data_IF_994342875271
#
_entry.id   IF_994342875271
#
_cell.length_a   1.000
_cell.length_b   1.000
_cell.length_c   1.000
_cell.angle_alpha   90.00
_cell.angle_beta   90.00
_cell.angle_gamma   90.00
#
_symmetry.space_group_name_H-M   'P 1'
#
loop_
_entity.id
_entity.type
_entity.pdbx_description
1 polymer ?
#
# COMPACT_ATOMS: atom_id res chain seq x y z
N UNK A 1 -16.24 -15.62 31.84
CA UNK A 1 -15.11 -14.51 32.24
C UNK A 1 -13.86 -14.59 31.00
N UNK A 2 -14.24 -13.80 30.49
CA UNK A 2 -15.19 -12.17 30.13
C UNK A 2 -14.41 -12.15 28.90
N UNK A 3 -15.20 -11.16 28.28
CA UNK A 3 -15.33 -10.67 26.89
C UNK A 3 -14.33 -9.19 26.97
N UNK A 4 -13.35 -9.44 26.36
CA UNK A 4 -12.31 -8.39 26.60
C UNK A 4 -12.65 -7.38 25.09
N UNK A 5 -14.34 -6.75 25.10
CA UNK A 5 -14.16 -5.74 24.17
C UNK A 5 -13.03 -4.69 24.55
N UNK A 6 -11.99 -4.74 23.52
CA UNK A 6 -11.01 -3.62 23.86
C UNK A 6 -11.85 -2.37 23.28
N UNK A 7 -11.71 -1.75 24.12
CA UNK A 7 -12.30 0.58 24.66
C UNK A 7 -12.10 0.96 23.46
N UNK A 8 -12.63 0.92 22.43
CA UNK A 8 -13.05 2.00 21.45
C UNK A 8 -13.29 3.06 21.92
N UNK A 9 -12.09 3.51 23.07
CA UNK A 9 -12.45 4.82 23.05
C UNK A 9 -12.92 6.10 22.38
N UNK A 10 -14.05 6.64 22.61
CA UNK A 10 -15.05 7.45 21.71
C UNK A 10 -14.33 8.52 20.93
N UNK A 11 -14.33 8.49 19.90
CA UNK A 11 -13.28 9.78 19.00
C UNK A 11 -14.57 11.17 19.01
N UNK A 12 -14.39 11.81 19.94
CA UNK A 12 -15.13 12.79 19.56
C UNK A 12 -14.93 13.93 18.91
N UNK A 13 -15.14 13.72 17.64
CA UNK A 13 -14.99 14.75 16.64
C UNK A 13 -16.01 14.58 15.70
N UNK A 14 -16.69 15.54 15.24
CA UNK A 14 -17.94 15.22 13.97
C UNK A 14 -16.92 15.93 12.31
N UNK A 15 -15.41 15.48 12.26
CA UNK A 15 -14.85 16.78 11.33
C UNK A 15 -13.37 16.08 11.08
N UNK A 16 -12.72 14.73 11.71
CA UNK A 16 -11.54 14.70 11.69
C UNK A 16 -11.15 14.59 10.24
N UNK A 17 -11.83 13.65 9.50
CA UNK A 17 -11.15 13.51 8.18
C UNK A 17 -11.88 15.10 7.58
N UNK A 18 -12.45 15.73 8.07
CA UNK A 18 -12.83 16.89 7.46
C UNK A 18 -11.55 18.01 7.52
N UNK A 19 -11.26 17.75 8.49
CA UNK A 19 -9.48 18.41 9.09
C UNK A 19 -9.01 18.32 8.38
N UNK A 20 -8.83 16.95 7.96
CA UNK A 20 -7.50 15.97 7.49
C UNK A 20 -7.43 17.03 5.58
N UNK A 21 -8.07 16.69 5.57
CA UNK A 21 -8.63 17.22 4.22
C UNK A 21 -8.40 18.96 4.09
N UNK A 22 -9.22 19.91 4.91
CA UNK A 22 -9.39 21.39 4.69
C UNK A 22 -7.70 21.53 5.30
N UNK A 23 -7.36 21.26 6.00
CA UNK A 23 -5.51 21.50 6.94
C UNK A 23 -4.73 20.30 5.65
N UNK A 24 -4.88 20.20 4.48
CA UNK A 24 -3.84 19.33 3.52
C UNK A 24 -3.00 18.53 3.86
N UNK A 25 -3.61 17.81 5.25
CA UNK A 25 -2.73 16.23 5.72
C UNK A 25 -2.69 15.25 4.97
N UNK A 26 -4.02 15.27 3.99
CA UNK A 26 -4.09 13.80 3.04
C UNK A 26 -2.53 13.60 2.23
N UNK A 27 -1.96 12.40 2.13
CA UNK A 27 -1.05 12.35 1.69
C UNK A 27 -1.47 11.73 0.36
N UNK A 28 -2.42 11.28 0.12
CA UNK A 28 -3.49 10.90 -0.97
C UNK A 28 -2.90 9.23 -1.24
N UNK A 29 -2.57 8.72 -0.04
CA UNK A 29 -3.21 7.08 -0.37
C UNK A 29 -4.27 5.91 -0.99
N UNK A 30 -4.94 7.06 -1.27
CA UNK A 30 -6.12 6.21 -1.59
C UNK A 30 -6.82 5.07 -0.84
N UNK A 31 -6.50 5.02 0.43
CA UNK A 31 -7.01 4.12 1.57
C UNK A 31 -8.92 4.42 1.58
N UNK A 32 -9.13 5.92 1.45
CA UNK A 32 -10.97 5.95 1.40
C UNK A 32 -11.52 5.58 0.05
N UNK A 33 -10.89 5.04 -0.97
CA UNK A 33 -11.51 4.69 -1.83
C UNK A 33 -12.02 3.01 -1.52
N UNK A 34 -11.41 2.64 -0.94
CA UNK A 34 -11.50 0.94 -0.31
C UNK A 34 -12.99 0.70 0.49
N UNK A 35 -13.06 1.97 1.09
CA UNK A 35 -14.34 2.01 1.99
C UNK A 35 -15.45 2.38 1.36
N UNK A 36 -15.36 2.72 -0.16
CA UNK A 36 -16.70 3.04 -0.99
C UNK A 36 -17.22 4.13 -1.01
N UNK A 37 -16.66 4.88 0.34
CA UNK A 37 -17.36 6.51 0.92
C UNK A 37 -16.44 7.56 0.08
N UNK A 38 -14.97 7.53 -0.26
CA UNK A 38 -14.85 8.39 -1.19
C UNK A 38 -14.44 8.39 -2.61
N UNK A 39 -14.67 9.03 -3.60
CA UNK A 39 -13.90 9.25 -4.74
C UNK A 39 -12.32 10.06 -4.78
N UNK A 40 -11.44 9.37 -5.42
CA UNK A 40 -10.33 10.55 -5.67
C UNK A 40 -9.95 10.95 -6.82
N UNK A 41 -9.41 12.29 -7.09
CA UNK A 41 -9.08 12.77 -8.18
C UNK A 41 -7.66 13.17 -7.90
N UNK A 42 -6.89 13.12 -9.22
CA UNK A 42 -5.61 13.67 -9.51
C UNK A 42 -5.75 14.90 -9.77
N UNK A 43 -4.87 15.63 -8.49
CA UNK A 43 -4.69 17.08 -8.25
C UNK A 43 -3.67 17.53 -9.42
N UNK A 44 -3.24 19.26 -9.20
CA UNK A 44 -2.46 19.77 -10.10
C UNK A 44 -1.34 19.87 -9.52
N UNK A 45 -1.22 19.18 -8.24
CA UNK A 45 -0.13 18.66 -7.58
C UNK A 45 0.84 17.32 -8.42
N UNK A 46 -0.22 16.60 -8.74
CA UNK A 46 0.33 14.67 -8.83
C UNK A 46 -0.19 13.95 -7.75
N UNK A 47 -0.78 14.45 -7.00
CA UNK A 47 -1.48 13.75 -5.57
C UNK A 47 -3.06 13.44 -6.11
N UNK A 48 -3.37 12.05 -5.49
CA UNK A 48 -4.97 11.70 -5.48
C UNK A 48 -5.56 12.37 -4.26
N UNK A 49 -6.61 13.23 -4.75
CA UNK A 49 -7.63 13.72 -3.26
C UNK A 49 -8.74 13.18 -2.98
N UNK A 50 -9.16 12.98 -2.05
CA UNK A 50 -10.51 12.92 -1.88
C UNK A 50 -11.32 14.41 -2.72
N UNK A 51 -12.78 14.03 -3.25
CA UNK A 51 -13.33 15.25 -4.09
C UNK A 51 -14.84 15.15 -3.33
N UNK A 52 -15.14 14.27 -3.17
CA UNK A 52 -16.23 14.57 -2.18
C UNK A 52 -16.27 14.01 -0.54
N UNK A 53 -16.62 14.49 0.30
CA UNK A 53 -16.65 13.62 1.37
C UNK A 53 -17.99 13.25 1.50
N UNK A 54 -18.35 11.85 1.47
CA UNK A 54 -19.55 11.47 2.04
C UNK A 54 -19.88 11.43 3.41
N UNK A 55 -20.73 11.77 3.94
CA UNK A 55 -21.30 12.30 5.20
C UNK A 55 -21.28 11.12 6.49
N UNK A 56 -21.20 9.98 6.11
CA UNK A 56 -20.59 8.71 6.48
C UNK A 56 -19.04 8.26 6.77
N UNK A 57 -18.28 9.23 7.67
CA UNK A 57 -17.03 9.08 8.08
C UNK A 57 -16.54 7.81 8.91
N UNK A 58 -17.28 7.31 9.82
CA UNK A 58 -17.10 6.17 10.79
C UNK A 58 -15.87 5.16 10.17
N UNK A 59 -15.96 4.67 8.83
CA UNK A 59 -14.88 3.81 8.73
C UNK A 59 -14.16 4.17 8.13
N UNK A 60 -13.91 5.51 7.35
CA UNK A 60 -12.95 6.23 6.63
C UNK A 60 -12.04 6.77 8.25
N UNK A 61 -11.77 6.94 8.87
CA UNK A 61 -11.33 7.64 10.59
C UNK A 61 -10.72 6.09 11.06
N UNK A 62 -11.18 4.95 10.99
CA UNK A 62 -10.50 3.79 11.39
C UNK A 62 -9.05 3.30 10.35
N UNK A 63 -9.24 3.37 9.34
CA UNK A 63 -8.12 3.53 7.90
C UNK A 63 -7.47 4.14 7.67
N UNK A 64 -7.42 5.81 8.04
CA UNK A 64 -6.71 7.02 7.76
C UNK A 64 -5.52 7.08 8.66
N UNK A 65 -4.27 6.61 8.32
CA UNK A 65 -3.11 6.94 8.89
C UNK A 65 -2.69 8.21 9.62
N UNK A 66 -3.53 9.50 9.10
CA UNK A 66 -3.35 11.02 9.63
C UNK A 66 -4.68 10.71 10.89
N UNK A 67 -5.63 9.85 10.79
CA UNK A 67 -6.79 9.95 12.28
C UNK A 67 -6.08 9.45 12.90
N UNK A 68 -6.16 10.19 14.10
CA UNK A 68 -6.04 10.36 15.50
C UNK A 68 -6.81 8.74 15.74
N UNK A 69 -6.38 7.39 15.78
CA UNK A 69 -6.62 6.27 16.11
C UNK A 69 -6.10 5.51 17.76
N UNK A 70 -4.88 6.58 17.93
CA UNK A 70 -4.46 6.34 19.21
C UNK A 70 -3.26 4.84 18.70
N UNK A 71 -3.46 4.25 17.60
CA UNK A 71 -2.46 3.52 17.63
C UNK A 71 -1.39 3.88 16.79
N UNK A 72 0.14 3.44 16.63
CA UNK A 72 0.94 3.80 15.65
C UNK A 72 2.09 2.47 14.85
N UNK A 73 2.38 2.46 14.77
CA UNK A 73 3.22 1.65 13.42
C UNK A 73 4.04 0.63 14.64
N UNK A 74 4.75 0.85 15.61
CA UNK A 74 4.97 0.45 16.46
C UNK A 74 3.86 -1.12 17.52
N UNK A 75 2.82 -0.16 17.47
CA UNK A 75 1.78 -0.72 18.09
C UNK A 75 1.13 -1.85 17.35
N UNK A 76 1.57 -1.78 15.64
CA UNK A 76 0.67 -2.49 15.39
C UNK A 76 1.87 -4.07 14.55
N UNK A 77 2.87 -3.45 14.99
CA UNK A 77 4.40 -4.36 14.70
C UNK A 77 4.12 -5.67 15.74
N UNK A 78 3.84 -4.94 17.71
CA UNK A 78 3.73 -6.11 18.36
C UNK A 78 2.50 -7.17 18.20
N UNK A 79 1.48 -6.53 17.37
CA UNK A 79 0.57 -7.20 16.89
C UNK A 79 0.20 -8.69 16.30
N UNK A 80 1.07 -7.94 15.00
CA UNK A 80 1.64 -9.45 14.38
C UNK A 80 3.22 -9.67 13.96
N UNK A 81 4.17 -9.05 14.93
CA UNK A 81 4.91 -9.94 15.03
C UNK A 81 5.78 -10.59 16.72
N UNK A 82 6.04 -12.05 16.50
CA UNK A 82 6.81 -12.31 17.47
C UNK A 82 7.81 -11.38 18.06
N UNK A 83 7.90 -10.59 18.88
CA UNK A 83 8.90 -9.64 19.70
C UNK A 83 9.84 -10.75 20.21
N UNK A 84 9.66 -11.59 20.35
CA UNK A 84 11.21 -12.73 20.68
C UNK A 84 12.12 -13.23 19.64
N UNK A 85 11.71 -13.02 18.32
CA UNK A 85 12.15 -12.95 17.18
C UNK A 85 12.54 -11.68 16.34
N UNK A 86 12.45 -10.30 16.73
CA UNK A 86 12.67 -9.18 16.62
C UNK A 86 13.79 -8.66 17.28
N UNK A 87 14.85 -7.50 16.54
CA UNK A 87 15.74 -6.68 17.50
C UNK A 87 15.15 -5.38 16.95
N UNK A 88 15.51 -4.03 17.77
CA UNK A 88 15.10 -2.79 17.60
C UNK A 88 16.51 -1.60 17.47
N UNK A 89 16.13 -1.04 16.45
CA UNK A 89 17.20 -0.08 16.50
C UNK A 89 16.02 1.72 16.66
N UNK A 90 17.27 2.85 17.51
CA UNK A 90 16.34 3.79 17.91
C UNK A 90 15.94 4.00 16.06
N UNK A 91 17.24 4.52 15.29
CA UNK A 91 17.01 4.98 14.00
C UNK A 91 15.92 4.38 12.92
N UNK A 92 15.92 3.19 12.93
CA UNK A 92 15.42 2.67 11.93
C UNK A 92 14.02 1.79 12.19
N UNK A 93 13.59 1.46 13.63
CA UNK A 93 12.33 0.37 14.58
C UNK A 93 13.12 -0.78 14.86
N UNK A 94 11.81 -1.81 14.25
CA UNK A 94 11.78 -3.25 14.88
C UNK A 94 12.27 -3.87 13.22
N UNK A 95 13.39 -4.44 13.43
CA UNK A 95 13.45 -5.57 12.61
C UNK A 95 14.19 -6.90 12.82
N UNK A 96 14.20 -7.97 11.96
CA UNK A 96 14.85 -9.30 11.97
C UNK A 96 15.57 -9.55 11.97
N UNK A 97 16.33 -9.13 10.70
CA UNK A 97 17.22 -9.19 9.88
C UNK A 97 17.84 -8.08 8.77
N UNK A 98 18.98 -7.85 8.83
CA UNK A 98 19.65 -6.84 7.41
C UNK A 98 20.31 -7.33 7.21
N UNK A 99 20.29 -6.71 5.83
CA UNK A 99 20.92 -7.43 4.72
C UNK A 99 21.14 -6.37 3.73
N UNK A 100 22.44 -6.34 2.83
CA UNK A 100 22.65 -5.03 2.26
C UNK A 100 23.05 -6.16 0.76
N UNK A 101 22.30 -5.81 -0.37
CA UNK A 101 23.05 -6.49 -1.96
C UNK A 101 22.45 -5.40 -3.17
N UNK A 102 22.92 -5.97 -4.20
CA UNK A 102 22.48 -5.41 -5.32
C UNK A 102 22.46 -6.40 -6.00
N UNK A 103 21.82 -5.94 -7.14
CA UNK A 103 21.26 -6.81 -8.45
C UNK A 103 22.37 -6.54 -9.48
N UNK A 104 22.77 -7.89 -10.02
CA UNK A 104 23.94 -8.17 -10.80
C UNK A 104 23.46 -9.07 -12.17
N UNK A 105 22.59 -8.54 -12.36
CA UNK A 105 21.71 -9.68 -13.76
C UNK A 105 21.57 -8.73 -14.83
N UNK A 106 21.93 -8.80 -15.99
CA UNK A 106 21.10 -8.00 -17.20
C UNK A 106 21.32 -6.44 -16.67
N UNK A 107 20.53 -5.93 -17.30
CA UNK A 107 20.36 -4.53 -17.14
C UNK A 107 19.52 -3.68 -16.15
N UNK A 108 19.53 -4.55 -15.19
CA UNK A 108 18.70 -4.13 -14.31
C UNK A 108 19.53 -2.67 -13.33
N UNK A 109 20.29 -2.89 -13.24
CA UNK A 109 21.71 -1.65 -12.51
C UNK A 109 21.08 -0.54 -13.41
N UNK A 110 21.00 -0.40 -14.90
CA UNK A 110 20.98 0.61 -15.22
C UNK A 110 19.60 1.34 -15.65
N UNK A 111 18.61 0.52 -15.38
CA UNK A 111 17.19 0.54 -15.53
C UNK A 111 16.04 0.73 -14.82
N UNK A 112 16.68 1.28 -13.48
CA UNK A 112 15.34 1.34 -12.43
C UNK A 112 16.25 2.18 -11.17
N UNK A 113 15.36 2.43 -10.40
CA UNK A 113 15.61 3.19 -9.36
C UNK A 113 16.00 2.43 -8.21
N UNK A 114 16.63 2.30 -7.70
CA UNK A 114 17.40 1.41 -6.52
C UNK A 114 17.87 0.81 -7.62
N UNK A 115 18.90 0.67 -8.32
CA UNK A 115 19.45 -0.44 -9.33
C UNK A 115 18.66 -1.50 -9.73
N UNK A 116 17.65 -0.82 -9.88
CA UNK A 116 16.35 -1.97 -10.48
C UNK A 116 15.99 -3.15 -9.19
N UNK A 117 16.61 -3.14 -8.23
CA UNK A 117 16.50 -3.77 -7.15
C UNK A 117 15.12 -4.89 -7.03
N UNK A 118 13.94 -3.54 -6.84
CA UNK A 118 12.80 -3.48 -6.65
C UNK A 118 12.12 -4.35 -7.80
N UNK A 119 12.22 -3.44 -8.72
CA UNK A 119 12.15 -4.75 -10.30
C UNK A 119 12.32 -5.97 -10.29
N UNK A 120 13.50 -6.22 -10.49
CA UNK A 120 14.15 -7.66 -9.99
C UNK A 120 13.43 -8.71 -9.31
N UNK A 121 13.18 -8.29 -7.81
CA UNK A 121 13.09 -8.56 -6.28
C UNK A 121 11.28 -9.05 -7.24
N UNK A 122 10.42 -8.55 -7.43
CA UNK A 122 9.20 -8.31 -8.01
C UNK A 122 8.90 -9.71 -9.10
N UNK A 123 9.89 -9.92 -10.60
CA UNK A 123 10.21 -10.67 -11.31
C UNK A 123 10.39 -12.00 -10.83
N UNK A 124 11.16 -11.64 -9.68
CA UNK A 124 11.36 -13.00 -9.03
C UNK A 124 10.43 -13.87 -8.15
N UNK A 125 9.98 -12.86 -7.58
CA UNK A 125 9.03 -13.42 -6.77
C UNK A 125 7.63 -14.27 -7.73
N UNK A 126 7.24 -13.36 -8.25
CA UNK A 126 6.58 -14.02 -9.47
C UNK A 126 6.63 -15.53 -10.38
N UNK A 127 8.12 -15.25 -10.69
CA UNK A 127 9.20 -16.82 -11.79
C UNK A 127 8.82 -17.77 -10.80
N UNK A 128 9.01 -17.57 -9.46
CA UNK A 128 8.99 -18.64 -8.59
C UNK A 128 7.63 -18.82 -7.92
N UNK A 129 6.66 -18.26 -8.33
CA UNK A 129 5.38 -18.62 -8.19
C UNK A 129 5.22 -18.10 -6.93
N UNK A 130 5.89 -17.13 -5.35
CA UNK A 130 5.99 -17.45 -4.54
C UNK A 130 4.41 -15.86 -4.32
N UNK A 131 4.46 -15.28 -5.38
CA UNK A 131 3.38 -14.40 -5.63
C UNK A 131 2.50 -14.69 -6.58
N UNK A 132 1.12 -14.64 -6.55
CA UNK A 132 0.43 -14.46 -7.98
C UNK A 132 0.28 -12.94 -9.02
N UNK A 133 0.22 -11.80 -7.77
CA UNK A 133 -0.07 -10.53 -8.34
C UNK A 133 0.88 -9.55 -7.45
N UNK A 134 1.54 -8.51 -8.53
CA UNK A 134 2.71 -7.31 -7.63
C UNK A 134 1.02 -5.89 -7.66
N UNK A 135 1.19 -5.45 -6.73
CA UNK A 135 0.76 -4.05 -6.95
C UNK A 135 1.71 -2.78 -7.18
N UNK A 136 1.94 -2.38 -8.12
CA UNK A 136 3.32 -1.19 -8.50
C UNK A 136 2.60 -0.20 -9.43
N UNK A 137 2.61 1.28 -8.72
CA UNK A 137 2.50 2.17 -9.54
C UNK A 137 3.52 1.95 -10.89
N UNK A 138 2.40 1.96 -12.19
CA UNK A 138 2.89 2.43 -13.25
C UNK A 138 3.19 3.75 -13.94
N UNK A 139 3.98 4.41 -14.32
CA UNK A 139 3.64 5.97 -15.12
C UNK A 139 2.62 5.37 -15.99
N UNK A 140 2.05 6.35 -16.08
CA UNK A 140 1.38 6.36 -17.47
C UNK A 140 2.27 7.60 -18.75
N UNK A 141 3.09 6.86 -19.12
CA UNK A 141 3.98 7.18 -20.06
C UNK A 141 2.58 7.15 -21.68
N UNK A 142 3.34 8.16 -22.83
CA UNK A 142 2.59 8.32 -23.59
C UNK A 142 2.55 6.76 -24.73
N UNK A 143 1.74 6.70 -25.70
CA UNK A 143 1.28 5.88 -26.19
C UNK A 143 1.93 4.55 -26.27
N UNK A 144 3.29 4.16 -26.88
CA UNK A 144 4.02 3.62 -27.00
C UNK A 144 4.21 2.43 -25.82
N UNK A 145 4.51 2.82 -24.77
CA UNK A 145 4.63 1.87 -23.45
C UNK A 145 3.11 1.20 -23.65
N UNK A 146 1.87 1.80 -23.72
CA UNK A 146 0.80 1.23 -23.20
C UNK A 146 0.38 -0.50 -23.85
N UNK A 147 1.23 -0.46 -25.46
CA UNK A 147 0.92 -1.95 -26.16
C UNK A 147 1.89 -3.12 -25.39
N UNK A 148 3.50 -2.68 -25.35
CA UNK A 148 3.83 -3.59 -24.05
C UNK A 148 3.03 -3.91 -22.87
N UNK A 149 2.37 -2.67 -22.43
CA UNK A 149 1.80 -2.76 -20.91
C UNK A 149 0.17 -3.67 -21.45
N UNK A 150 0.11 -3.11 -22.27
CA UNK A 150 -1.03 -4.54 -22.91
C UNK A 150 -0.78 -5.60 -22.82
N UNK A 151 0.11 -6.12 -23.48
CA UNK A 151 0.56 -7.50 -23.61
C UNK A 151 0.99 -8.17 -22.72
N UNK A 152 1.70 -7.47 -21.63
CA UNK A 152 2.04 -7.88 -20.02
C UNK A 152 0.47 -8.06 -19.86
N UNK A 153 -0.48 -7.46 -19.34
CA UNK A 153 -1.91 -7.74 -19.20
C UNK A 153 -2.37 -8.48 -19.27
N UNK A 154 -2.22 -8.44 -21.18
CA UNK A 154 -3.21 -10.04 -21.47
C UNK A 154 -2.29 -11.23 -21.08
N UNK A 155 -0.99 -11.52 -20.89
CA UNK A 155 -0.50 -12.28 -20.65
C UNK A 155 -0.94 -12.59 -19.07
N UNK A 156 -1.45 -11.37 -17.90
CA UNK A 156 -1.84 -11.76 -16.80
C UNK A 156 -2.94 -12.31 -16.97
N UNK A 157 -3.50 -11.46 -17.91
CA UNK A 157 -5.36 -11.99 -17.47
C UNK A 157 -5.24 -13.40 -18.45
N UNK A 158 -4.38 -14.11 -19.29
CA UNK A 158 -4.61 -14.94 -20.16
C UNK A 158 -4.39 -16.47 -18.75
N UNK A 159 -3.42 -15.82 -18.09
CA UNK A 159 -2.93 -16.91 -17.43
C UNK A 159 -3.95 -16.99 -15.91
N UNK A 160 -5.06 -15.85 -15.52
CA UNK A 160 -5.70 -15.97 -14.99
C UNK A 160 -7.51 -16.83 -15.53
N UNK A 161 -7.34 -16.73 -16.68
CA UNK A 161 -8.28 -17.51 -17.07
C UNK A 161 -8.16 -19.00 -17.23
N UNK A 162 -7.09 -19.35 -17.23
CA UNK A 162 -6.37 -20.46 -17.14
C UNK A 162 -6.35 -20.60 -16.14
N UNK A 163 -5.91 -20.46 -15.26
CA UNK A 163 -6.36 -20.68 -13.65
C UNK A 163 -7.49 -21.11 -13.22
N UNK A 164 -8.52 -20.59 -13.50
CA UNK A 164 -10.01 -20.50 -13.19
C UNK A 164 -10.69 -21.23 -14.14
N UNK A 165 -10.14 -22.04 -15.15
CA UNK A 165 -10.67 -23.49 -15.77
C UNK A 165 -10.01 -24.41 -14.70
N UNK A 166 -9.44 -24.58 -14.18
CA UNK A 166 -8.66 -25.92 -13.34
C UNK A 166 -9.25 -25.87 -12.07
N UNK A 167 -10.62 -25.31 -11.91
CA UNK A 167 -11.50 -25.69 -10.96
C UNK A 167 -12.46 -26.36 -11.00
#
# INVERSE_FOLDING_TARGET
MGNKLIFMKQVTGKNIIQNIIELNYCSGCGIWTVSGQFKIALIKYGQYLPQTASQDFETAEVVCPFANHGINENDIYKEHFDEAKTRYHPDFGDFKNLYAGYVNEGDYPQSGSWGGTVSWLTKQLLKENLVNYIVQKYKRLSLEISEKVKEQQKLVKQNFDTLTQIK
#
